data_IF_323724117985
#
_entry.id   IF_323724117985
#
_cell.length_a   1.000
_cell.length_b   1.000
_cell.length_c   1.000
_cell.angle_alpha   90.00
_cell.angle_beta   90.00
_cell.angle_gamma   90.00
#
_symmetry.space_group_name_H-M   'P 1'
#
loop_
_entity.id
_entity.type
_entity.pdbx_description
1 polymer ?
#
# COMPACT_ATOMS: atom_id res chain seq x y z
N UNK A 1 6.46 16.05 -8.53
CA UNK A 1 7.02 15.86 -10.12
C UNK A 1 5.75 16.37 -10.92
N UNK A 2 6.35 16.86 -12.29
CA UNK A 2 5.57 17.17 -13.56
C UNK A 2 5.35 15.76 -13.87
N UNK A 3 4.12 14.93 -14.20
CA UNK A 3 3.95 13.86 -14.29
C UNK A 3 4.31 13.25 -16.11
N UNK A 4 4.39 14.45 -16.78
CA UNK A 4 5.01 14.69 -18.00
C UNK A 4 6.18 14.16 -18.72
N UNK A 5 7.12 15.06 -17.72
CA UNK A 5 8.37 15.29 -17.70
C UNK A 5 9.37 14.68 -16.96
N UNK A 6 8.67 14.38 -15.73
CA UNK A 6 9.09 13.49 -14.89
C UNK A 6 10.31 14.46 -13.48
N UNK A 7 10.32 16.38 -14.53
CA UNK A 7 11.03 16.88 -13.81
C UNK A 7 10.35 17.41 -12.17
N UNK A 8 11.30 17.73 -10.84
CA UNK A 8 10.91 18.30 -10.14
C UNK A 8 9.99 19.51 -10.48
N UNK A 9 9.31 19.85 -9.51
CA UNK A 9 8.23 21.26 -9.19
C UNK A 9 9.18 22.32 -8.89
N UNK A 10 8.86 23.55 -9.09
CA UNK A 10 9.34 24.15 -7.89
C UNK A 10 7.96 25.08 -6.93
N UNK A 11 8.41 25.26 -5.82
CA UNK A 11 9.92 24.92 -5.30
C UNK A 11 10.88 24.00 -4.65
N UNK A 12 11.72 23.83 -4.98
CA UNK A 12 12.23 21.94 -5.39
C UNK A 12 12.79 22.24 -3.52
N UNK A 13 12.39 21.42 -2.84
CA UNK A 13 12.18 20.49 -1.40
C UNK A 13 12.99 19.26 -1.24
N UNK A 14 13.79 19.38 -0.52
CA UNK A 14 13.94 17.93 -0.41
C UNK A 14 13.63 17.38 1.30
N UNK A 15 12.86 17.08 1.39
CA UNK A 15 11.84 16.22 2.77
C UNK A 15 12.91 15.41 3.33
N UNK A 16 13.24 15.48 5.06
CA UNK A 16 13.60 14.09 5.07
C UNK A 16 12.97 12.98 5.48
N UNK A 17 11.69 13.28 5.88
CA UNK A 17 10.94 12.12 6.23
C UNK A 17 10.06 11.40 4.55
N UNK A 18 10.25 12.28 3.62
CA UNK A 18 9.83 11.22 2.36
C UNK A 18 10.58 10.43 1.64
N UNK A 19 12.36 11.26 2.08
CA UNK A 19 13.22 10.83 1.44
C UNK A 19 14.02 9.61 2.44
N UNK A 20 13.46 8.94 3.90
CA UNK A 20 13.30 8.29 4.59
C UNK A 20 12.53 7.31 4.14
N UNK A 21 11.45 7.68 3.87
CA UNK A 21 10.00 6.80 4.06
C UNK A 21 10.84 5.72 1.97
N UNK A 22 11.25 6.42 1.53
CA UNK A 22 11.53 5.69 -0.11
C UNK A 22 13.05 4.88 0.50
N UNK A 23 13.87 5.41 0.74
CA UNK A 23 14.93 4.24 1.37
C UNK A 23 14.12 3.18 1.97
N UNK A 24 13.10 3.15 3.38
CA UNK A 24 13.15 1.94 3.78
C UNK A 24 11.85 1.24 2.39
N UNK A 25 11.28 1.89 1.87
CA UNK A 25 10.64 1.41 0.79
C UNK A 25 11.58 0.42 0.07
N UNK A 26 12.76 0.87 -0.80
CA UNK A 26 13.72 0.88 -1.50
C UNK A 26 14.18 -0.72 -0.82
N UNK A 27 14.63 -0.67 0.78
CA UNK A 27 14.91 -1.72 1.47
C UNK A 27 14.33 -2.74 1.49
N UNK A 28 13.26 -2.44 1.54
CA UNK A 28 12.09 -3.01 1.53
C UNK A 28 11.76 -4.41 0.24
N UNK A 29 12.18 -3.79 -0.64
CA UNK A 29 11.47 -3.75 -2.22
C UNK A 29 12.52 -4.80 -2.47
N UNK A 30 14.11 -4.79 -2.11
CA UNK A 30 15.35 -5.30 -2.34
C UNK A 30 15.49 -6.90 -2.02
N UNK A 31 14.68 -6.90 -0.51
CA UNK A 31 14.62 -7.86 0.25
C UNK A 31 13.26 -9.18 -0.57
N UNK A 32 12.53 -8.22 -0.86
CA UNK A 32 11.06 -8.92 -1.55
C UNK A 32 11.49 -9.41 -2.84
N UNK A 33 12.44 -8.46 -3.54
CA UNK A 33 12.74 -9.28 -5.41
C UNK A 33 13.76 -10.21 -4.75
N UNK A 34 14.78 -10.13 -3.86
CA UNK A 34 15.21 -11.10 -3.25
C UNK A 34 14.41 -12.98 -3.10
N UNK A 35 13.19 -12.89 -2.58
CA UNK A 35 12.38 -13.61 -2.30
C UNK A 35 12.01 -14.90 -3.50
N UNK A 36 12.20 -13.41 -4.68
CA UNK A 36 11.64 -14.28 -5.54
C UNK A 36 12.18 -15.49 -5.96
N UNK A 37 13.58 -15.44 -5.79
CA UNK A 37 14.25 -16.29 -6.80
C UNK A 37 14.06 -17.43 -6.02
N UNK A 38 13.68 -17.53 -4.86
CA UNK A 38 13.45 -19.14 -3.98
C UNK A 38 12.04 -19.35 -4.01
N UNK A 39 10.75 -18.55 -4.59
CA UNK A 39 9.51 -18.96 -4.81
C UNK A 39 9.59 -19.91 -5.80
N UNK A 40 8.66 -20.58 -5.96
CA UNK A 40 7.93 -21.37 -7.55
C UNK A 40 7.43 -20.51 -8.45
N UNK A 41 8.03 -20.75 -9.43
CA UNK A 41 7.94 -19.66 -11.19
C UNK A 41 6.58 -19.98 -11.08
N UNK A 42 5.49 -20.24 -10.75
CA UNK A 42 4.04 -20.42 -11.01
C UNK A 42 3.42 -20.93 -9.82
N UNK A 43 3.28 -19.46 -9.32
CA UNK A 43 2.71 -19.82 -7.56
C UNK A 43 1.20 -20.04 -7.71
N UNK A 44 0.63 -20.97 -6.99
CA UNK A 44 -0.96 -21.41 -6.93
C UNK A 44 -1.60 -19.85 -7.02
N UNK A 45 -1.17 -18.79 -6.37
CA UNK A 45 -2.11 -17.53 -6.18
C UNK A 45 -2.02 -16.66 -7.67
N UNK A 46 -1.13 -17.15 -8.86
CA UNK A 46 -1.64 -16.84 -10.17
C UNK A 46 -2.38 -17.08 -10.74
N UNK A 47 -3.31 -18.59 -10.44
CA UNK A 47 -4.64 -18.90 -10.98
C UNK A 47 -5.63 -17.97 -10.26
N UNK A 48 -5.36 -17.88 -9.21
CA UNK A 48 -5.96 -17.62 -8.15
C UNK A 48 -6.37 -16.04 -8.79
N UNK A 49 -5.29 -15.06 -8.94
CA UNK A 49 -5.28 -13.62 -9.81
C UNK A 49 -5.86 -14.17 -11.12
N UNK A 50 -6.17 -14.90 -11.73
CA UNK A 50 -6.71 -15.09 -13.34
C UNK A 50 -8.32 -15.01 -12.85
N UNK A 51 -8.61 -16.01 -11.78
CA UNK A 51 -9.52 -16.43 -11.34
C UNK A 51 -10.44 -15.10 -10.72
N UNK A 52 -10.46 -14.32 -9.72
CA UNK A 52 -10.15 -13.00 -9.45
C UNK A 52 -10.70 -11.60 -10.72
N UNK A 53 -9.66 -11.83 -11.40
CA UNK A 53 -9.63 -10.83 -12.54
C UNK A 53 -11.12 -11.35 -13.36
N UNK A 54 -11.37 -13.18 -13.59
CA UNK A 54 -12.77 -13.17 -14.63
C UNK A 54 -14.15 -12.60 -13.31
N UNK A 55 -13.90 -13.44 -12.33
CA UNK A 55 -14.97 -12.87 -11.23
C UNK A 55 -15.45 -11.36 -11.33
N UNK A 56 -14.73 -10.19 -11.32
CA UNK A 56 -14.95 -8.64 -11.63
C UNK A 56 -14.98 -8.37 -12.99
N UNK A 57 -15.10 -9.21 -13.80
CA UNK A 57 -15.29 -9.09 -15.34
C UNK A 57 -17.15 -9.69 -15.38
N UNK A 58 -17.26 -11.07 -14.79
CA UNK A 58 -18.41 -11.47 -14.76
C UNK A 58 -19.43 -10.38 -14.06
N UNK A 59 -19.07 -9.33 -13.29
CA UNK A 59 -19.79 -9.29 -11.92
C UNK A 59 -20.51 -7.04 -12.65
N UNK A 60 -19.38 -7.19 -14.22
CA UNK A 60 -19.60 -6.20 -15.06
C UNK A 60 -20.28 -6.74 -15.77
N UNK A 61 -20.87 -7.87 -16.38
CA UNK A 61 -21.73 -8.40 -17.12
C UNK A 61 -23.24 -7.28 -17.68
N UNK A 62 -23.89 -7.15 -18.22
CA UNK A 62 -24.97 -6.38 -17.94
C UNK A 62 -26.20 -7.88 -18.01
N UNK A 63 -26.96 -7.24 -17.64
CA UNK A 63 -28.14 -8.35 -17.60
C UNK A 63 -28.67 -8.76 -18.78
N UNK A 64 -28.87 -7.87 -20.11
CA UNK A 64 -28.87 -8.45 -21.56
C UNK A 64 -27.83 -9.43 -22.09
N UNK A 65 -26.92 -9.96 -21.42
CA UNK A 65 -25.51 -10.72 -22.15
C UNK A 65 -26.47 -12.21 -22.20
N UNK A 66 -25.94 -12.27 -23.73
CA UNK A 66 -26.00 -13.75 -24.19
C UNK A 66 -25.71 -15.22 -22.95
N UNK A 67 -26.79 -15.99 -23.27
CA UNK A 67 -26.70 -17.42 -22.43
C UNK A 67 -25.58 -18.04 -23.06
N UNK A 68 -24.94 -18.30 -23.61
CA UNK A 68 -23.48 -18.46 -24.33
C UNK A 68 -22.47 -17.94 -23.76
N UNK A 69 -22.31 -16.84 -23.90
CA UNK A 69 -21.20 -16.00 -22.72
C UNK A 69 -21.11 -16.07 -21.73
N UNK A 70 -22.31 -16.07 -21.24
CA UNK A 70 -22.40 -16.61 -19.51
C UNK A 70 -22.08 -17.92 -19.24
N UNK A 71 -22.74 -19.01 -20.21
CA UNK A 71 -22.09 -20.45 -20.13
C UNK A 71 -20.24 -20.59 -20.36
N UNK A 72 -20.11 -19.90 -21.31
CA UNK A 72 -18.17 -20.32 -21.18
C UNK A 72 -17.81 -19.37 -20.54
N UNK A 73 -17.97 -18.50 -19.68
CA UNK A 73 -17.46 -17.54 -18.68
C UNK A 73 -17.42 -18.67 -17.00
N UNK A 74 -18.94 -19.62 -17.41
CA UNK A 74 -18.77 -20.40 -16.38
C UNK A 74 -17.98 -21.38 -16.23
N UNK A 75 -17.47 -21.61 -17.58
CA UNK A 75 -16.85 -22.98 -17.92
C UNK A 75 -15.31 -22.80 -17.62
N UNK A 76 -14.94 -21.56 -17.63
CA UNK A 76 -13.39 -20.53 -17.25
C UNK A 76 -13.62 -20.84 -15.85
N UNK A 77 -14.61 -20.18 -15.27
CA UNK A 77 -14.61 -20.11 -13.76
C UNK A 77 -14.07 -21.55 -12.90
N UNK A 78 -15.08 -22.63 -13.59
CA UNK A 78 -14.83 -24.10 -13.51
C UNK A 78 -13.50 -24.74 -13.34
N UNK A 79 -13.27 -24.21 -14.58
CA UNK A 79 -11.45 -24.46 -14.99
C UNK A 79 -10.54 -23.79 -13.67
N UNK A 80 -10.79 -22.58 -13.60
CA UNK A 80 -9.75 -22.17 -12.65
C UNK A 80 -10.09 -22.30 -11.17
N UNK A 81 -11.06 -22.86 -10.84
CA UNK A 81 -11.61 -23.80 -9.55
C UNK A 81 -11.31 -24.76 -9.49
N UNK A 82 -10.29 -25.33 -9.75
CA UNK A 82 -9.89 -27.11 -9.51
C UNK A 82 -9.92 -27.32 -8.36
N UNK A 83 -10.40 -28.49 -7.60
CA UNK A 83 -10.47 -29.14 -6.45
C UNK A 83 -9.13 -29.29 -5.93
N UNK A 84 -8.12 -29.58 -7.09
CA UNK A 84 -6.55 -29.97 -6.94
C UNK A 84 -5.92 -29.03 -7.50
N UNK A 85 -5.10 -27.77 -7.42
CA UNK A 85 -4.65 -26.63 -7.66
C UNK A 85 -3.53 -27.77 -8.75
N UNK A 86 -2.98 -27.07 -9.85
CA UNK A 86 -1.42 -27.56 -10.25
C UNK A 86 -0.26 -28.09 -9.34
N UNK A 87 -0.03 -28.83 -9.28
CA UNK A 87 1.07 -29.68 -8.38
C UNK A 87 2.49 -29.68 -9.40
N UNK A 88 2.71 -29.65 -10.66
CA UNK A 88 3.84 -29.78 -11.41
C UNK A 88 3.39 -28.78 -12.35
N UNK A 89 4.69 -28.37 -13.39
CA UNK A 89 4.68 -27.71 -14.69
C UNK A 89 3.67 -28.03 -15.32
N UNK A 90 3.62 -29.38 -15.77
CA UNK A 90 2.86 -30.05 -17.06
C UNK A 90 1.47 -30.43 -16.47
N UNK A 91 1.53 -29.93 -14.90
CA UNK A 91 -0.59 -29.96 -14.42
C UNK A 91 -0.61 -28.44 -14.84
N UNK A 92 0.02 -27.56 -14.43
CA UNK A 92 0.35 -26.10 -15.14
C UNK A 92 0.12 -25.61 -16.48
N UNK A 93 0.80 -26.39 -17.38
CA UNK A 93 0.55 -26.10 -18.69
C UNK A 93 -0.93 -26.72 -19.05
N UNK A 94 -1.46 -28.25 -18.89
CA UNK A 94 -2.60 -28.93 -19.04
C UNK A 94 -3.83 -27.42 -18.95
N UNK A 95 -3.64 -27.31 -17.47
CA UNK A 95 -4.52 -26.11 -17.02
C UNK A 95 -4.60 -24.96 -17.94
N UNK A 96 -3.69 -24.12 -18.22
CA UNK A 96 -3.64 -23.12 -19.17
C UNK A 96 -3.58 -23.66 -20.97
N UNK A 97 -3.42 -24.88 -21.37
CA UNK A 97 -4.08 -25.42 -22.17
C UNK A 97 -5.66 -25.18 -22.39
N UNK A 98 -6.32 -25.92 -21.17
CA UNK A 98 -7.51 -25.78 -21.53
C UNK A 98 -8.16 -24.73 -21.17
N UNK A 99 -7.77 -23.56 -20.33
CA UNK A 99 -8.19 -22.03 -20.19
C UNK A 99 -7.97 -21.74 -22.06
N UNK A 100 -7.19 -22.16 -22.86
CA UNK A 100 -6.93 -21.23 -24.12
C UNK A 100 -8.24 -21.88 -24.62
N UNK A 101 -8.21 -22.98 -24.49
CA UNK A 101 -9.31 -24.45 -25.16
C UNK A 101 -10.46 -23.75 -24.89
N UNK A 102 -10.85 -23.09 -24.11
CA UNK A 102 -12.13 -22.81 -23.70
C UNK A 102 -12.38 -21.19 -24.02
N UNK A 103 -11.56 -20.61 -23.71
CA UNK A 103 -11.32 -18.84 -23.80
C UNK A 103 -10.49 -18.25 -24.33
N UNK A 104 -9.67 -18.79 -25.56
CA UNK A 104 -8.61 -18.33 -25.79
C UNK A 104 -8.90 -16.60 -26.51
N UNK A 105 -8.87 -15.60 -25.87
CA UNK A 105 -9.43 -14.22 -26.58
C UNK A 105 -10.23 -13.88 -25.65
N UNK A 106 -10.84 -13.43 -24.41
CA UNK A 106 -12.40 -13.16 -24.15
C UNK A 106 -12.65 -12.22 -24.86
N UNK A 107 -11.50 -11.04 -25.18
CA UNK A 107 -12.19 -9.88 -25.68
C UNK A 107 -13.14 -9.88 -27.07
N UNK A 108 -12.72 -11.41 -27.63
CA UNK A 108 -13.26 -11.74 -28.78
C UNK A 108 -14.91 -12.48 -28.69
N UNK A 109 -15.05 -12.74 -27.55
CA UNK A 109 -16.63 -13.03 -26.78
C UNK A 109 -17.31 -11.80 -26.76
N UNK A 110 -17.23 -10.66 -26.64
CA UNK A 110 -17.82 -9.43 -26.66
C UNK A 110 -18.58 -8.82 -27.77
N UNK A 111 -19.91 -8.47 -27.75
CA UNK A 111 -20.80 -8.31 -28.76
C UNK A 111 -19.39 -7.15 -28.97
N UNK A 112 -19.85 -7.12 -30.70
CA UNK A 112 -18.84 -5.86 -31.43
C UNK A 112 -19.66 -4.45 -30.84
N UNK A 113 -20.57 -4.27 -30.45
CA UNK A 113 -21.26 -3.21 -30.16
C UNK A 113 -20.71 -2.50 -28.31
N UNK A 114 -20.17 -3.50 -28.01
CA UNK A 114 -18.99 -2.76 -26.13
C UNK A 114 -18.49 -1.56 -26.79
N UNK A 115 -18.61 -0.87 -25.64
CA UNK A 115 -17.54 0.56 -25.63
C UNK A 115 -16.40 -0.32 -25.39
N UNK A 116 -15.67 -0.21 -26.14
CA UNK A 116 -14.30 -0.36 -26.08
C UNK A 116 -13.01 0.54 -24.79
N UNK A 117 -13.71 1.75 -24.75
CA UNK A 117 -13.61 2.53 -23.85
C UNK A 117 -14.25 1.82 -22.00
N UNK A 118 -14.93 0.99 -21.72
CA UNK A 118 -15.95 0.02 -21.20
C UNK A 118 -15.20 -0.37 -20.03
N UNK A 119 -15.60 -0.24 -19.03
CA UNK A 119 -15.11 -1.75 -17.89
C UNK A 119 -14.80 -3.01 -18.67
N UNK A 120 -15.90 -3.47 -18.81
CA UNK A 120 -16.26 -5.00 -19.38
C UNK A 120 -15.27 -4.99 -20.23
N UNK A 121 -14.37 -4.15 -21.51
CA UNK A 121 -13.62 -4.36 -22.27
C UNK A 121 -12.28 -4.42 -21.67
N UNK A 122 -11.84 -3.56 -20.51
CA UNK A 122 -10.80 -3.49 -19.81
C UNK A 122 -10.20 -4.42 -19.00
N UNK A 123 -11.67 -5.29 -18.63
CA UNK A 123 -11.37 -6.57 -17.47
C UNK A 123 -11.62 -7.93 -18.28
N UNK A 124 -11.86 -7.84 -19.93
CA UNK A 124 -11.84 -9.07 -20.56
C UNK A 124 -10.30 -8.98 -21.06
N UNK A 125 -9.88 -7.79 -21.44
CA UNK A 125 -8.34 -7.62 -21.70
C UNK A 125 -7.25 -7.75 -20.71
N UNK A 126 -7.87 -6.80 -19.41
CA UNK A 126 -6.94 -7.48 -18.48
C UNK A 126 -6.45 -9.03 -17.88
N UNK A 127 -7.76 -10.20 -18.23
CA UNK A 127 -7.59 -11.07 -17.86
C UNK A 127 -6.79 -11.89 -19.14
N UNK A 128 -6.78 -11.44 -20.67
CA UNK A 128 -6.09 -12.08 -21.64
C UNK A 128 -4.53 -11.91 -21.63
N UNK A 129 -4.41 -10.66 -20.79
CA UNK A 129 -3.06 -9.84 -20.89
C UNK A 129 -2.17 -10.96 -19.73
N UNK A 130 -3.29 -11.16 -17.75
CA UNK A 130 -2.60 -12.07 -17.55
C UNK A 130 -2.42 -13.07 -17.47
N UNK A 131 -3.18 -14.11 -18.78
CA UNK A 131 -3.31 -15.19 -19.28
C UNK A 131 -2.24 -15.20 -20.08
N UNK A 132 -1.85 -14.27 -20.60
CA UNK A 132 -0.64 -14.37 -21.98
C UNK A 132 0.53 -14.36 -21.00
N UNK A 133 0.85 -13.41 -20.17
CA UNK A 133 1.61 -13.22 -19.26
C UNK A 133 2.56 -14.54 -18.56
N UNK A 134 1.29 -15.87 -18.00
CA UNK A 134 1.55 -16.60 -17.17
C UNK A 134 1.82 -17.87 -18.10
N UNK A 135 1.29 -17.98 -19.37
CA UNK A 135 2.18 -18.87 -20.63
C UNK A 135 3.14 -18.56 -20.96
N UNK A 136 3.62 -17.03 -21.79
CA UNK A 136 4.70 -17.12 -22.01
C UNK A 136 5.90 -17.08 -21.06
N UNK A 137 5.40 -16.62 -19.67
CA UNK A 137 6.32 -16.84 -18.85
C UNK A 137 6.88 -18.42 -18.54
N UNK A 138 5.85 -19.08 -18.78
CA UNK A 138 6.06 -20.98 -18.27
C UNK A 138 7.01 -21.40 -19.71
N UNK A 139 6.55 -21.00 -20.65
CA UNK A 139 7.45 -21.27 -21.86
C UNK A 139 8.97 -20.79 -22.25
N UNK A 140 8.81 -19.53 -21.56
CA UNK A 140 9.86 -18.90 -21.34
C UNK A 140 11.16 -19.16 -20.43
N UNK A 141 10.63 -19.62 -19.15
CA UNK A 141 11.56 -19.94 -18.16
C UNK A 141 11.57 -21.67 -17.99
N UNK A 142 10.52 -22.58 -18.44
CA UNK A 142 10.98 -24.15 -18.02
C UNK A 142 9.93 -24.43 -19.58
N UNK A 143 11.36 -24.91 -20.72
CA UNK A 143 10.69 -25.19 -22.11
C UNK A 143 11.07 -26.44 -21.82
N UNK A 144 11.04 -27.95 -20.90
CA UNK A 144 11.01 -28.98 -20.46
C UNK A 144 10.07 -29.19 -19.20
N UNK A 145 8.59 -29.38 -19.19
CA UNK A 145 7.82 -29.06 -18.41
C UNK A 145 7.56 -31.04 -17.39
N UNK A 146 8.22 -31.95 -18.10
CA UNK A 146 8.20 -32.83 -17.35
C UNK A 146 9.28 -33.77 -16.76
N UNK A 147 10.44 -32.72 -16.41
CA UNK A 147 11.67 -32.85 -15.83
C UNK A 147 11.21 -32.86 -14.26
N UNK A 148 10.02 -31.92 -13.79
CA UNK A 148 10.08 -31.84 -12.31
C UNK A 148 8.46 -32.09 -11.98
N UNK A 149 9.15 -32.87 -10.62
CA UNK A 149 7.83 -33.63 -9.60
C UNK A 149 7.17 -32.81 -9.45
N UNK A 150 7.17 -31.81 -9.15
CA UNK A 150 7.12 -30.33 -7.80
C UNK A 150 6.68 -29.09 -9.53
N UNK A 151 6.14 -28.13 -9.26
CA UNK A 151 6.72 -26.55 -9.55
C UNK A 151 8.01 -26.09 -8.95
N UNK A 152 9.01 -25.78 -9.74
CA UNK A 152 10.16 -25.46 -8.94
C UNK A 152 10.50 -24.19 -8.88
N UNK A 153 11.68 -23.88 -8.24
CA UNK A 153 11.67 -22.31 -7.71
C UNK A 153 12.50 -21.92 -9.21
N UNK A 154 12.85 -20.23 -9.40
CA UNK A 154 13.76 -19.75 -10.13
C UNK A 154 14.95 -20.03 -10.01
N UNK A 155 15.70 -20.07 -8.88
CA UNK A 155 17.06 -20.54 -8.05
C UNK A 155 17.04 -21.78 -8.58
N UNK A 156 16.32 -23.11 -8.59
CA UNK A 156 16.41 -24.46 -9.43
C UNK A 156 16.44 -25.00 -10.62
N UNK A 157 15.25 -23.93 -11.42
CA UNK A 157 15.35 -24.05 -12.94
C UNK A 157 16.93 -23.81 -13.39
N UNK A 158 17.43 -22.53 -12.80
CA UNK A 158 18.97 -22.29 -13.18
C UNK A 158 19.90 -22.88 -13.29
N UNK A 159 19.68 -23.96 -12.04
CA UNK A 159 21.00 -25.12 -12.07
C UNK A 159 21.19 -26.20 -13.05
N UNK A 160 19.09 -26.48 -13.75
CA UNK A 160 19.57 -27.47 -14.55
C UNK A 160 20.01 -26.96 -15.88
N UNK A 161 21.17 -26.62 -16.14
CA UNK A 161 21.61 -26.59 -17.58
C UNK A 161 21.15 -25.15 -18.73
N UNK A 162 21.43 -25.53 -19.81
CA UNK A 162 21.69 -24.60 -20.84
C UNK A 162 20.32 -24.46 -21.53
N UNK A 163 19.24 -25.46 -21.41
CA UNK A 163 18.02 -25.82 -21.46
C UNK A 163 17.51 -24.15 -20.53
N UNK A 164 17.58 -23.81 -19.63
CA UNK A 164 17.58 -22.72 -18.71
C UNK A 164 17.95 -21.46 -18.53
N UNK A 165 18.79 -21.15 -19.70
CA UNK A 165 19.43 -19.76 -20.01
C UNK A 165 18.69 -18.87 -19.73
N UNK A 166 17.31 -18.48 -19.35
CA UNK A 166 16.44 -17.41 -19.57
C UNK A 166 16.24 -17.34 -17.86
N UNK A 167 15.94 -18.51 -17.22
CA UNK A 167 15.63 -18.42 -15.48
C UNK A 167 17.33 -18.01 -15.17
N UNK A 168 18.02 -17.98 -15.47
CA UNK A 168 19.57 -17.42 -15.32
C UNK A 168 19.78 -15.97 -15.59
N UNK A 169 19.03 -15.74 -16.90
CA UNK A 169 18.76 -14.30 -17.33
C UNK A 169 17.87 -13.30 -16.21
N UNK A 170 16.52 -14.20 -15.87
CA UNK A 170 16.05 -13.26 -14.87
C UNK A 170 16.49 -13.30 -13.25
N UNK A 171 17.11 -14.60 -12.82
CA UNK A 171 17.59 -14.30 -11.65
C UNK A 171 19.10 -13.38 -11.61
N UNK A 172 19.59 -13.10 -12.56
CA UNK A 172 20.74 -11.77 -12.85
C UNK A 172 20.03 -10.56 -12.44
N UNK A 173 18.55 -10.19 -13.59
CA UNK A 173 17.77 -9.31 -13.74
C UNK A 173 17.59 -9.15 -12.05
N UNK A 174 16.97 -9.87 -11.42
CA UNK A 174 16.90 -9.67 -9.99
C UNK A 174 17.96 -9.19 -9.00
N UNK A 175 18.89 -9.53 -9.27
CA UNK A 175 19.80 -9.40 -8.12
C UNK A 175 20.28 -8.12 -8.82
N UNK A 176 20.14 -7.55 -9.88
CA UNK A 176 20.84 -6.01 -11.14
C UNK A 176 19.37 -5.33 -9.78
N UNK A 177 18.39 -5.89 -10.13
CA UNK A 177 17.33 -4.70 -9.51
C UNK A 177 17.33 -4.82 -7.61
N UNK A 178 17.88 -5.76 -7.33
CA UNK A 178 17.52 -5.83 -5.57
C UNK A 178 19.07 -4.97 -5.33
N UNK A 179 20.06 -4.73 -6.63
CA UNK A 179 21.11 -4.45 -5.99
C UNK A 179 21.26 -2.59 -6.24
N UNK A 180 20.79 -2.25 -7.34
CA UNK A 180 20.22 -0.85 -7.17
C UNK A 180 18.79 -0.43 -6.48
N UNK A 181 18.46 -0.99 -6.19
CA UNK A 181 17.15 -0.37 -4.65
C UNK A 181 18.16 -0.33 -3.63
N UNK A 182 19.30 -1.26 -3.67
CA UNK A 182 20.12 -0.46 -2.20
C UNK A 182 21.13 0.35 -2.53
N UNK A 183 21.24 0.47 -3.55
CA UNK A 183 22.06 1.65 -3.49
C UNK A 183 21.10 3.41 -4.21
N UNK A 184 20.13 2.90 -4.17
CA UNK A 184 19.38 4.22 -3.88
C UNK A 184 18.98 4.53 -2.76
N UNK A 185 18.66 3.74 -1.62
CA UNK A 185 18.18 3.52 -0.38
C UNK A 185 19.30 4.34 0.09
N UNK A 186 20.36 4.47 0.01
CA UNK A 186 22.14 4.46 0.04
C UNK A 186 22.04 6.13 0.00
N UNK A 187 21.15 7.15 0.87
CA UNK A 187 21.20 8.67 0.53
C UNK A 187 22.21 9.55 1.54
N UNK A 188 22.46 10.34 1.39
CA UNK A 188 23.45 11.32 2.33
C UNK A 188 22.04 12.03 2.88
N UNK A 189 21.94 12.36 4.49
CA UNK A 189 21.27 13.07 4.87
C UNK A 189 22.21 13.80 6.34
N UNK A 190 23.66 13.59 6.47
CA UNK A 190 23.81 13.94 6.95
C UNK A 190 24.03 15.91 7.25
N UNK A 191 23.88 16.52 5.95
CA UNK A 191 23.83 17.93 6.03
C UNK A 191 22.48 18.38 6.38
N UNK A 192 21.25 17.54 6.42
CA UNK A 192 20.14 17.63 7.67
C UNK A 192 20.10 17.81 9.16
N UNK A 193 21.27 17.27 9.56
CA UNK A 193 21.27 16.80 10.99
C UNK A 193 21.90 18.23 11.50
N UNK A 194 21.00 18.47 12.64
CA UNK A 194 21.77 19.63 13.55
C UNK A 194 21.89 19.40 15.03
N UNK A 195 23.46 19.23 14.90
CA UNK A 195 24.21 18.90 15.69
C UNK A 195 24.24 19.74 17.30
N UNK A 196 23.16 21.06 17.16
CA UNK A 196 23.36 21.95 18.51
C UNK A 196 22.38 21.20 18.84
N UNK A 197 21.49 21.04 18.26
CA UNK A 197 20.08 20.40 18.83
C UNK A 197 19.75 18.92 18.92
N UNK A 198 20.90 18.36 18.00
CA UNK A 198 20.50 16.50 18.31
C UNK A 198 19.55 15.76 17.19
N UNK A 199 18.72 16.96 16.36
CA UNK A 199 18.00 16.58 15.34
C UNK A 199 17.74 16.92 14.15
N UNK A 200 16.96 15.67 13.39
CA UNK A 200 17.14 16.23 12.19
C UNK A 200 16.07 17.46 11.33
N UNK A 201 16.50 18.37 10.47
CA UNK A 201 15.25 19.07 9.92
C UNK A 201 14.54 18.53 9.12
N UNK A 202 13.48 18.95 9.17
CA UNK A 202 12.41 18.15 8.48
C UNK A 202 12.56 18.62 6.62
N UNK A 203 13.82 19.51 6.61
CA UNK A 203 14.08 19.18 4.85
C UNK A 203 14.90 20.41 4.29
N UNK A 204 15.22 20.49 3.36
CA UNK A 204 16.36 21.40 2.55
C UNK A 204 15.67 22.19 1.46
N UNK A 205 15.63 23.74 0.92
CA UNK A 205 15.15 24.00 0.37
C UNK A 205 16.44 24.31 -1.00
N UNK A 206 16.27 23.98 -2.44
CA UNK A 206 16.99 23.48 -3.11
C UNK A 206 17.61 24.90 -3.97
N UNK A 207 16.10 25.60 -3.66
CA UNK A 207 16.11 27.03 -4.58
C UNK A 207 16.73 28.16 -3.49
N UNK A 208 16.63 28.49 -2.21
CA UNK A 208 16.88 29.33 -1.06
C UNK A 208 18.32 28.56 -0.83
N UNK A 209 18.73 27.22 -0.97
CA UNK A 209 20.07 26.72 -0.53
C UNK A 209 20.31 26.36 0.80
N UNK A 210 19.14 26.41 1.51
CA UNK A 210 18.87 26.14 2.90
C UNK A 210 18.15 25.15 3.53
N UNK A 211 18.85 24.63 4.63
CA UNK A 211 18.10 23.81 5.42
C UNK A 211 17.13 24.67 6.66
N UNK A 212 15.87 24.07 6.56
CA UNK A 212 15.07 23.92 7.25
C UNK A 212 14.82 24.42 8.46
N UNK A 213 14.59 25.54 9.68
CA UNK A 213 14.91 25.45 10.64
C UNK A 213 14.17 24.97 11.69
N UNK A 214 13.04 23.94 11.01
CA UNK A 214 11.80 23.54 11.85
C UNK A 214 12.56 21.94 12.13
N UNK A 215 12.64 21.19 13.27
CA UNK A 215 12.90 19.81 12.74
C UNK A 215 11.68 19.20 13.54
N UNK A 216 11.69 17.53 12.92
CA UNK A 216 10.80 16.57 12.98
C UNK A 216 10.76 16.00 14.92
N UNK A 217 9.54 15.88 15.44
CA UNK A 217 9.35 14.90 16.63
C UNK A 217 9.43 13.73 16.59
N UNK A 218 9.34 12.77 17.49
CA UNK A 218 8.77 11.41 17.48
C UNK A 218 7.83 11.06 16.27
N UNK A 219 6.78 11.68 17.28
CA UNK A 219 5.13 11.31 16.32
C UNK A 219 4.97 12.93 15.46
N UNK A 220 5.87 13.49 14.60
CA UNK A 220 5.83 14.52 13.45
C UNK A 220 5.90 13.53 12.44
N UNK A 221 4.74 13.54 11.62
CA UNK A 221 4.56 12.88 10.06
C UNK A 221 4.97 11.15 10.63
N UNK A 222 5.83 10.53 9.52
CA UNK A 222 6.53 9.43 9.84
C UNK A 222 8.17 9.53 10.25
N UNK A 223 8.46 10.17 10.74
CA UNK A 223 9.76 10.80 11.02
C UNK A 223 10.36 9.44 11.82
N UNK A 224 9.50 9.21 12.18
CA UNK A 224 10.49 7.95 13.21
C UNK A 224 11.16 6.51 12.43
N UNK A 225 10.57 6.66 11.07
CA UNK A 225 10.87 5.17 9.92
C UNK A 225 12.51 6.01 9.69
N UNK A 226 12.40 7.06 8.91
CA UNK A 226 13.62 8.15 9.17
C UNK A 226 14.55 8.00 10.13
N UNK A 227 14.23 8.23 10.74
CA UNK A 227 15.33 8.53 12.42
C UNK A 227 16.23 7.23 12.52
N UNK A 228 14.96 6.08 13.04
CA UNK A 228 15.67 4.66 13.09
C UNK A 228 16.17 3.86 11.90
N UNK A 229 16.04 4.27 10.35
CA UNK A 229 16.53 4.39 9.01
C UNK A 229 18.14 4.56 9.17
N UNK A 230 18.72 5.93 9.59
CA UNK A 230 19.40 6.85 9.57
C UNK A 230 20.26 6.63 10.32
N UNK A 231 19.70 6.21 12.00
CA UNK A 231 20.55 5.41 13.30
C UNK A 231 21.37 4.22 12.30
N UNK A 232 20.45 3.52 11.87
CA UNK A 232 20.95 1.82 11.67
C UNK A 232 21.95 2.13 10.24
N UNK A 233 22.00 2.93 9.72
CA UNK A 233 22.90 3.26 8.49
C UNK A 233 23.92 4.22 9.00
N UNK A 234 24.18 4.40 10.46
CA UNK A 234 25.38 5.35 10.90
C UNK A 234 25.49 6.44 9.99
N UNK A 235 24.28 6.71 10.09
CA UNK A 235 24.49 8.32 9.35
C UNK A 235 23.77 9.14 10.26
N UNK A 236 23.13 9.12 11.58
CA UNK A 236 22.89 10.00 12.77
C UNK A 236 23.55 9.05 13.90
N UNK A 237 23.82 10.06 14.92
CA UNK A 237 24.24 8.98 16.53
C UNK A 237 22.95 8.46 16.73
N UNK A 238 23.18 7.15 17.86
CA UNK A 238 21.48 6.70 18.62
C UNK A 238 21.21 7.85 19.73
N UNK A 239 21.97 8.88 19.85
CA UNK A 239 21.31 9.83 20.85
C UNK A 239 20.24 11.02 19.89
N UNK A 240 19.97 10.65 18.94
CA UNK A 240 18.92 10.95 18.27
C UNK A 240 17.73 10.67 18.59
N UNK A 241 17.43 9.30 18.28
CA UNK A 241 16.19 9.26 18.55
C UNK A 241 16.12 9.03 20.35
N UNK A 242 16.66 9.59 21.53
CA UNK A 242 16.82 9.75 22.66
C UNK A 242 16.28 11.38 22.57
N UNK A 243 16.98 11.92 21.82
CA UNK A 243 16.48 13.66 21.71
C UNK A 243 15.28 13.95 20.78
N UNK A 244 14.38 13.25 20.42
CA UNK A 244 13.30 13.07 20.15
C UNK A 244 11.93 13.33 20.96
N UNK A 245 11.30 14.40 20.93
CA UNK A 245 10.25 14.38 22.27
C UNK A 245 9.02 13.45 22.22
N UNK A 246 9.13 13.28 23.40
CA UNK A 246 8.24 12.11 24.09
C UNK A 246 7.60 12.73 25.30
N UNK A 247 6.55 13.87 24.59
CA UNK A 247 5.24 14.06 25.48
C UNK A 247 4.34 13.46 25.71
N UNK A 248 3.91 13.03 26.99
CA UNK A 248 2.27 12.16 26.91
C UNK A 248 1.19 13.04 27.13
N UNK A 249 -0.02 12.33 27.04
CA UNK A 249 -1.59 12.66 27.25
C UNK A 249 -1.83 12.05 27.88
N UNK A 250 -3.32 11.81 28.39
CA UNK A 250 -4.52 10.70 28.81
C UNK A 250 -5.57 11.09 28.46
N UNK A 251 -6.06 10.41 28.03
CA UNK A 251 -7.62 10.35 27.47
C UNK A 251 -8.31 9.12 28.13
N UNK A 252 -9.58 9.22 28.76
CA UNK A 252 -9.82 8.10 29.23
C UNK A 252 -9.71 7.12 30.34
N UNK A 253 -8.61 7.54 30.71
CA UNK A 253 -7.27 6.72 31.48
C UNK A 253 -6.47 6.22 30.70
N UNK A 254 -6.11 6.14 29.33
CA UNK A 254 -5.15 5.51 28.66
C UNK A 254 -4.04 6.71 28.43
N UNK A 255 -2.91 6.51 28.70
CA UNK A 255 -1.66 7.06 28.46
C UNK A 255 -1.09 7.16 27.05
N UNK A 256 -0.88 7.82 26.20
CA UNK A 256 -0.14 7.98 25.28
C UNK A 256 0.31 9.02 24.64
N UNK A 257 1.59 8.88 23.53
CA UNK A 257 2.36 9.69 23.32
C UNK A 257 1.37 10.74 22.89
N UNK A 258 1.59 11.90 22.61
CA UNK A 258 1.11 13.10 21.61
C UNK A 258 1.56 13.43 20.11
N UNK A 259 1.03 13.63 19.25
CA UNK A 259 1.49 13.75 17.96
C UNK A 259 1.88 14.69 17.80
N UNK A 260 1.73 15.59 16.43
CA UNK A 260 2.18 16.86 16.08
C UNK A 260 0.27 16.84 15.72
N UNK A 261 -0.34 16.82 14.86
CA UNK A 261 -1.53 16.73 14.11
C UNK A 261 -2.56 15.73 15.13
N UNK A 262 -2.14 14.89 16.09
CA UNK A 262 -3.22 14.07 16.05
C UNK A 262 -3.76 12.98 15.21
N UNK A 263 -3.36 12.80 13.73
CA UNK A 263 -3.66 11.92 12.91
C UNK A 263 -3.50 10.57 12.95
N UNK A 264 -4.28 9.86 12.65
CA UNK A 264 -4.16 8.16 12.25
C UNK A 264 -2.74 7.90 11.66
N UNK A 265 -2.17 9.13 10.50
CA UNK A 265 -1.33 8.75 10.07
C UNK A 265 0.54 8.54 11.11
N UNK A 266 0.60 9.71 11.52
CA UNK A 266 1.11 9.87 12.40
C UNK A 266 1.69 8.29 13.25
N UNK A 267 0.43 7.94 13.48
CA UNK A 267 0.62 7.23 14.66
C UNK A 267 0.98 5.68 14.35
N UNK A 268 0.73 5.26 13.17
CA UNK A 268 0.76 3.91 12.83
C UNK A 268 1.44 3.54 11.36
N UNK A 269 1.64 5.21 10.53
CA UNK A 269 1.98 4.84 8.50
C UNK A 269 3.31 3.89 8.97
N UNK A 270 4.62 4.46 10.06
CA UNK A 270 5.79 3.94 10.23
C UNK A 270 5.48 2.51 10.30
N UNK A 271 4.55 1.85 10.82
CA UNK A 271 4.11 0.48 11.34
C UNK A 271 3.77 -0.34 9.60
N UNK A 272 3.59 -0.07 8.58
CA UNK A 272 3.47 -0.70 7.89
C UNK A 272 4.77 -1.14 7.18
N UNK A 273 6.06 -0.86 7.79
CA UNK A 273 7.37 -1.25 7.54
C UNK A 273 8.35 -1.59 8.59
N UNK A 274 7.89 -0.53 9.58
CA UNK A 274 8.83 -0.74 11.08
C UNK A 274 8.04 -1.75 11.72
N UNK A 275 8.75 -2.88 12.43
CA UNK A 275 8.43 -3.87 13.29
C UNK A 275 7.45 -2.93 14.05
N UNK A 276 6.34 -3.97 15.20
CA UNK A 276 5.57 -3.01 16.44
C UNK A 276 6.24 -3.92 17.28
N UNK A 277 6.82 -4.16 18.71
CA UNK A 277 6.85 -4.20 19.77
C UNK A 277 6.04 -4.52 20.61
N UNK A 278 5.17 -5.93 21.08
CA UNK A 278 4.18 -5.19 22.34
C UNK A 278 5.18 -4.93 23.42
N UNK A 279 3.65 -4.44 24.48
CA UNK A 279 4.19 -3.69 25.54
C UNK A 279 5.20 -2.55 25.42
N UNK A 280 5.66 -2.10 24.68
CA UNK A 280 6.19 -0.92 24.52
C UNK A 280 5.24 0.44 24.49
N UNK A 281 6.49 1.49 24.24
CA UNK A 281 5.83 2.50 24.89
C UNK A 281 5.29 2.83 23.79
N UNK A 282 5.34 2.76 22.35
CA UNK A 282 5.31 3.19 21.01
C UNK A 282 3.62 2.35 20.42
N UNK A 283 3.54 1.15 21.15
CA UNK A 283 2.36 -0.26 20.49
C UNK A 283 1.48 0.85 21.43
N UNK A 284 1.51 0.61 22.67
CA UNK A 284 0.54 1.02 23.74
C UNK A 284 -0.25 2.35 23.15
N UNK A 285 0.73 3.60 23.25
CA UNK A 285 0.40 4.58 22.36
C UNK A 285 -0.35 4.74 20.63
N UNK A 286 0.28 3.61 20.19
CA UNK A 286 -0.78 3.51 18.73
C UNK A 286 -2.02 2.87 19.09
N UNK A 287 -2.41 1.62 20.08
CA UNK A 287 -3.18 0.92 20.39
C UNK A 287 -4.37 2.13 21.20
N UNK A 288 -4.07 3.15 22.25
CA UNK A 288 -4.54 4.15 22.33
C UNK A 288 -4.92 5.19 21.67
N UNK A 289 -4.13 5.96 20.28
CA UNK A 289 -4.79 6.07 19.36
C UNK A 289 -5.58 5.72 18.67
N UNK A 290 -5.66 4.50 18.43
CA UNK A 290 -7.07 3.87 17.58
C UNK A 290 -8.23 3.87 18.82
N UNK A 291 -8.13 3.88 19.65
CA UNK A 291 -8.89 3.48 20.96
C UNK A 291 -10.03 4.77 21.00
N UNK A 292 -9.04 5.80 20.93
CA UNK A 292 -9.62 7.50 21.06
C UNK A 292 -10.06 7.66 20.10
N UNK A 293 -9.64 7.70 18.63
CA UNK A 293 -10.27 7.72 17.57
C UNK A 293 -12.03 7.54 17.79
N UNK A 294 -12.17 5.59 17.67
CA UNK A 294 -13.21 5.17 18.26
C UNK A 294 -14.18 5.79 19.46
N UNK A 295 -13.50 6.57 20.11
CA UNK A 295 -14.43 6.89 20.72
C UNK A 295 -14.25 8.71 20.90
N UNK A 296 -14.29 9.23 19.93
CA UNK A 296 -14.04 10.67 19.60
C UNK A 296 -15.10 10.73 18.65
N UNK A 297 -15.13 9.28 17.23
CA UNK A 297 -15.97 9.22 16.18
C UNK A 297 -17.64 8.95 16.77
N UNK A 298 -17.82 8.30 18.06
CA UNK A 298 -18.66 7.87 18.93
C UNK A 298 -19.37 9.01 19.83
N UNK A 299 -18.54 10.33 20.37
CA UNK A 299 -19.40 11.33 20.76
C UNK A 299 -19.74 12.23 19.64
N UNK A 300 -19.26 12.27 18.62
CA UNK A 300 -19.20 12.83 17.31
C UNK A 300 -20.74 12.49 16.30
N UNK A 301 -20.57 10.89 16.57
CA UNK A 301 -21.64 10.55 16.16
C UNK A 301 -21.73 10.20 14.27
N UNK A 302 -20.39 10.03 14.34
CA UNK A 302 -19.73 9.82 12.65
C UNK A 302 -19.54 7.97 12.83
N UNK A 303 -18.61 7.65 11.76
CA UNK A 303 -17.59 6.75 11.73
C UNK A 303 -16.22 7.59 12.24
N UNK A 304 -15.66 6.66 12.75
CA UNK A 304 -14.07 7.29 12.68
C UNK A 304 -13.00 7.29 11.89
N UNK A 305 -11.95 7.76 11.51
CA UNK A 305 -10.44 7.70 10.88
C UNK A 305 -10.48 9.28 10.58
N UNK A 306 -9.41 9.69 11.24
CA UNK A 306 -9.83 10.91 11.21
C UNK A 306 -8.20 10.66 10.90
N UNK A 307 -7.92 11.44 9.60
CA UNK A 307 -5.96 11.78 9.18
C UNK A 307 -6.25 12.55 8.29
N UNK A 308 -5.00 12.70 8.20
CA UNK A 308 -4.55 13.78 6.50
C UNK A 308 -4.89 13.06 5.48
N UNK A 309 -5.91 14.35 4.77
CA UNK A 309 -6.97 14.01 3.80
C UNK A 309 -7.02 15.05 2.77
N UNK A 310 -7.62 14.21 1.43
CA UNK A 310 -8.60 15.82 1.05
C UNK A 310 -9.61 15.97 1.65
N UNK A 311 -10.51 17.16 1.38
CA UNK A 311 -11.90 17.82 2.37
C UNK A 311 -12.34 18.41 1.37
N UNK A 312 -13.89 18.62 1.73
CA UNK A 312 -14.77 19.41 0.83
C UNK A 312 -14.10 20.63 0.33
N UNK A 313 -13.30 21.21 -0.01
CA UNK A 313 -12.68 22.09 -0.69
C UNK A 313 -11.45 22.48 -1.93
N UNK A 314 -12.24 22.86 -2.67
CA UNK A 314 -11.44 23.08 -3.78
C UNK A 314 -10.33 23.98 -4.53
N UNK A 315 -9.67 24.01 -5.79
CA UNK A 315 -8.79 25.30 -5.61
C UNK A 315 -9.52 26.09 -7.17
N UNK A 316 -9.12 26.62 -7.78
CA UNK A 316 -9.77 27.00 -8.81
C UNK A 316 -9.90 26.73 -10.12
N UNK A 317 -9.47 24.95 -10.08
CA UNK A 317 -9.03 24.29 -10.85
C UNK A 317 -9.69 22.74 -10.62
N UNK A 318 -10.87 23.58 -9.89
CA UNK A 318 -11.62 21.88 -8.89
C UNK A 318 -10.52 21.21 -8.21
N UNK A 319 -9.12 21.06 -8.11
CA UNK A 319 -8.60 20.19 -7.35
C UNK A 319 -9.01 20.13 -5.49
N UNK A 320 -9.73 18.78 -5.32
CA UNK A 320 -9.06 18.92 -3.57
C UNK A 320 -8.42 19.29 -3.27
N UNK A 321 -9.01 20.40 -2.01
CA UNK A 321 -7.63 20.38 -0.99
C UNK A 321 -7.09 19.68 -0.11
N UNK A 322 -5.84 19.44 0.16
CA UNK A 322 -5.41 18.34 1.08
C UNK A 322 -4.87 18.93 2.76
N UNK A 323 -4.79 18.47 3.64
CA UNK A 323 -4.49 18.94 4.90
C UNK A 323 -4.55 17.73 6.37
N UNK A 324 -3.64 17.77 7.04
CA UNK A 324 -3.77 17.02 8.33
C UNK A 324 -4.82 17.50 8.98
N UNK A 325 -5.87 16.55 9.60
CA UNK A 325 -6.70 16.59 10.39
C UNK A 325 -6.30 15.44 11.09
N UNK A 326 -6.60 15.59 12.95
CA UNK A 326 -6.25 14.80 13.68
C UNK A 326 -7.67 14.97 15.21
N UNK A 327 -7.34 14.24 16.00
CA UNK A 327 -8.55 14.05 17.00
C UNK A 327 -7.55 15.12 18.18
N UNK A 328 -9.20 16.22 18.67
CA UNK A 328 -8.54 16.56 20.05
C UNK A 328 -7.74 16.26 21.10
N UNK A 329 -6.82 16.84 21.21
CA UNK A 329 -5.94 16.25 22.85
C UNK A 329 -5.23 14.63 22.30
N UNK A 330 -4.76 14.30 21.02
CA UNK A 330 -3.92 13.25 20.11
C UNK A 330 -2.86 14.40 19.70
N UNK A 331 -3.29 15.50 19.27
CA UNK A 331 -2.15 16.07 18.63
C UNK A 331 -1.73 17.83 19.42
N UNK A 332 -0.67 18.70 19.14
CA UNK A 332 -0.45 20.03 19.43
C UNK A 332 -1.03 20.47 18.63
N UNK A 333 -1.83 20.39 17.75
CA UNK A 333 -1.68 21.33 16.70
C UNK A 333 -3.57 21.86 17.36
N UNK A 334 -3.13 23.30 17.00
CA UNK A 334 -4.73 24.15 17.47
C UNK A 334 -5.75 23.90 16.43
N UNK A 335 -6.78 23.98 17.01
CA UNK A 335 -8.39 24.14 16.06
C UNK A 335 -8.71 22.58 15.70
N UNK A 336 -8.25 21.38 15.79
CA UNK A 336 -8.71 19.95 15.87
C UNK A 336 -9.89 19.62 16.10
N UNK A 337 -10.51 20.11 16.96
CA UNK A 337 -12.03 20.25 16.88
C UNK A 337 -13.02 20.72 15.73
N UNK A 338 -12.38 21.82 14.97
CA UNK A 338 -12.62 22.53 14.29
C UNK A 338 -13.60 22.02 13.04
N UNK A 339 -12.99 20.99 12.58
CA UNK A 339 -12.87 19.92 11.24
C UNK A 339 -13.65 18.83 11.61
N UNK A 340 -13.67 18.25 10.89
CA UNK A 340 -14.42 16.52 11.18
C UNK A 340 -14.78 16.03 9.68
N UNK A 341 -13.50 15.54 9.39
CA UNK A 341 -13.18 14.65 8.02
C UNK A 341 -12.35 13.16 8.42
N UNK A 342 -13.58 12.28 7.75
CA UNK A 342 -13.06 10.78 7.96
C UNK A 342 -12.80 10.34 6.78
N UNK A 343 -11.23 9.93 6.75
CA UNK A 343 -10.64 9.23 5.86
C UNK A 343 -10.43 7.73 5.66
N UNK A 344 -11.32 6.84 4.88
CA UNK A 344 -11.64 5.30 5.38
C UNK A 344 -10.29 5.01 5.13
N UNK A 345 -8.89 5.03 4.44
CA UNK A 345 -7.82 4.59 4.96
C UNK A 345 -7.26 4.63 6.17
N UNK A 346 -7.76 5.33 7.22
CA UNK A 346 -7.36 5.69 8.84
C UNK A 346 -7.91 4.33 9.02
N UNK A 347 -9.19 3.78 8.79
CA UNK A 347 -9.89 2.34 9.70
C UNK A 347 -8.67 1.70 8.86
N UNK A 348 -8.20 1.67 7.73
CA UNK A 348 -7.95 0.20 7.00
C UNK A 348 -5.99 0.49 8.10
N UNK A 349 -5.39 1.41 7.94
CA UNK A 349 -4.49 1.04 9.07
C UNK A 349 -4.73 0.60 10.42
N UNK A 350 -5.85 0.99 10.88
CA UNK A 350 -6.20 0.96 11.81
C UNK A 350 -6.17 -1.44 12.66
N UNK A 351 -6.23 -2.10 11.02
CA UNK A 351 -6.31 -3.14 10.81
C UNK A 351 -4.88 -3.84 11.93
N UNK A 352 -3.89 -3.33 11.79
CA UNK A 352 -2.64 -3.57 12.10
C UNK A 352 -2.83 -3.82 13.67
N UNK A 353 -3.73 -2.68 14.36
CA UNK A 353 -3.98 -2.78 15.98
C UNK A 353 -4.90 -3.19 16.18
N UNK A 354 -6.50 -2.91 15.64
CA UNK A 354 -7.61 -3.57 16.01
C UNK A 354 -8.19 -3.98 15.02
N UNK A 355 -8.27 -5.27 14.51
CA UNK A 355 -8.60 -5.54 13.28
C UNK A 355 -10.16 -5.62 13.42
N UNK A 356 -10.54 -6.18 14.59
CA UNK A 356 -12.21 -6.33 14.27
C UNK A 356 -12.97 -4.70 14.44
N UNK A 357 -12.67 -4.13 15.14
CA UNK A 357 -13.04 -2.36 15.06
C UNK A 357 -12.79 -1.91 13.98
N UNK A 358 -11.87 -2.09 13.27
CA UNK A 358 -11.57 -1.35 11.79
C UNK A 358 -12.35 -2.01 10.78
N UNK A 359 -13.03 -3.45 11.08
CA UNK A 359 -13.50 -3.72 10.06
C UNK A 359 -14.81 -3.26 9.81
N UNK A 360 -15.78 -3.35 11.23
CA UNK A 360 -16.92 -2.62 11.53
C UNK A 360 -16.66 -1.59 11.09
N UNK A 361 -16.10 -0.85 11.19
CA UNK A 361 -15.90 0.87 10.53
C UNK A 361 -15.94 1.08 9.38
N UNK A 362 -15.02 0.04 8.88
CA UNK A 362 -15.32 -0.11 7.01
C UNK A 362 -16.59 -0.51 6.68
N UNK A 363 -17.15 -1.72 6.98
CA UNK A 363 -18.45 -1.89 6.90
C UNK A 363 -19.65 -1.17 7.29
N UNK A 364 -19.19 -0.10 8.25
CA UNK A 364 -20.33 0.81 8.59
C UNK A 364 -19.81 2.11 7.27
N UNK A 365 -18.60 2.80 7.15
CA UNK A 365 -18.55 3.24 5.77
C UNK A 365 -19.34 3.13 4.79
N UNK A 366 -18.82 1.74 4.02
CA UNK A 366 -19.41 1.19 3.21
C UNK A 366 -20.79 0.64 3.21
N UNK A 367 -21.90 0.58 4.19
CA UNK A 367 -23.48 0.75 4.24
C UNK A 367 -23.77 2.33 4.31
N UNK A 368 -22.98 3.19 4.57
CA UNK A 368 -23.43 4.47 4.06
C UNK A 368 -22.94 5.32 2.90
N UNK A 369 -22.49 4.02 2.05
CA UNK A 369 -22.34 5.01 0.57
C UNK A 369 -21.06 5.63 0.22
N UNK A 370 -20.22 4.79 1.26
CA UNK A 370 -18.63 5.44 0.51
C UNK A 370 -17.22 5.12 0.12
N UNK A 371 -18.27 3.99 -0.34
CA UNK A 371 -18.15 2.89 -1.19
C UNK A 371 -18.44 3.02 -2.77
N UNK A 372 -17.16 3.58 -3.41
CA UNK A 372 -17.68 3.53 -5.25
C UNK A 372 -17.05 2.32 -5.82
N UNK A 373 -16.96 2.00 -6.95
CA UNK A 373 -16.80 1.14 -8.11
C UNK A 373 -15.39 0.72 -7.77
N UNK A 374 -14.25 2.07 -7.46
CA UNK A 374 -12.87 1.72 -7.09
C UNK A 374 -12.68 1.53 -5.57
N UNK A 375 -13.07 0.91 -4.82
CA UNK A 375 -12.83 1.08 -3.41
C UNK A 375 -13.84 2.12 -2.68
N UNK A 376 -13.08 3.01 -1.43
CA UNK A 376 -13.48 3.16 -0.70
C UNK A 376 -12.86 4.90 -1.48
N UNK A 377 -14.31 6.09 -1.41
CA UNK A 377 -13.58 7.91 -1.62
C UNK A 377 -12.61 7.93 -0.29
N UNK A 378 -12.14 8.73 -1.34
CA UNK A 378 -10.55 9.60 0.31
C UNK A 378 -10.92 9.77 1.34
N UNK A 379 -12.44 11.01 1.60
CA UNK A 379 -12.81 11.37 2.77
C UNK A 379 -14.12 11.58 2.27
N UNK A 380 -15.03 11.68 3.89
CA UNK A 380 -16.34 12.12 4.22
C UNK A 380 -15.87 13.60 5.09
N UNK A 381 -16.56 14.47 4.41
CA UNK A 381 -16.33 15.59 5.61
C UNK A 381 -17.77 15.73 5.90
N UNK A 382 -17.69 16.05 7.00
CA UNK A 382 -19.11 16.44 8.15
C UNK A 382 -19.04 17.88 8.56
N UNK A 383 -18.07 18.44 7.96
CA UNK A 383 -17.52 19.94 8.93
C UNK A 383 -19.02 20.61 8.33
N UNK A 384 -19.91 21.58 9.15
CA UNK A 384 -20.70 21.95 8.79
C UNK A 384 -20.86 23.26 7.92
N UNK A 385 -19.85 24.75 7.66
CA UNK A 385 -19.24 25.62 7.16
C UNK A 385 -18.94 25.38 5.38
N UNK A 386 -18.55 23.36 5.18
CA UNK A 386 -17.81 22.94 4.01
C UNK A 386 -19.37 21.81 3.39
N UNK A 387 -20.04 21.42 4.52
CA UNK A 387 -21.22 21.14 3.80
C UNK A 387 -22.99 21.74 3.48
N UNK A 388 -23.54 21.23 2.13
CA UNK A 388 -24.68 21.58 1.75
C UNK A 388 -25.40 22.20 2.56
N UNK A 389 -26.25 23.19 2.76
CA UNK A 389 -27.61 23.30 3.84
C UNK A 389 -28.07 22.29 3.23
N UNK A 390 -28.55 21.63 4.73
CA UNK A 390 -29.68 20.03 4.86
C UNK A 390 -28.83 19.02 3.85
N UNK A 391 -27.71 18.72 4.24
CA UNK A 391 -27.21 17.67 3.86
C UNK A 391 -26.06 17.20 5.30
N UNK A 392 -26.13 16.06 5.75
CA UNK A 392 -25.31 15.68 6.74
C UNK A 392 -23.99 15.78 6.58
N UNK A 393 -23.22 15.37 5.57
CA UNK A 393 -22.04 15.48 5.08
C UNK A 393 -21.55 15.64 3.63
N UNK A 394 -20.46 15.48 3.33
CA UNK A 394 -20.06 15.77 1.79
C UNK A 394 -19.02 14.41 1.47
N UNK A 395 -19.31 13.90 0.37
CA UNK A 395 -18.34 12.76 -0.01
C UNK A 395 -17.50 13.65 -0.91
N UNK A 396 -15.55 13.25 -0.50
CA UNK A 396 -14.71 13.87 -1.13
C UNK A 396 -14.41 12.36 -2.02
N UNK A 397 -14.72 12.99 -3.42
CA UNK A 397 -14.63 11.94 -4.84
C UNK A 397 -13.60 11.82 -5.24
N UNK A 398 -12.04 11.68 -4.51
CA UNK A 398 -10.90 11.18 -4.92
C UNK A 398 -10.36 10.10 -4.71
N UNK A 399 -8.98 9.08 -5.12
CA UNK A 399 -8.59 8.20 -4.96
C UNK A 399 -6.94 8.86 -4.98
N UNK A 400 -6.21 8.69 -3.20
CA UNK A 400 -5.06 9.02 -3.27
C UNK A 400 -4.08 8.14 -3.36
N UNK A 401 -3.21 7.84 -4.37
CA UNK A 401 -2.57 7.01 -4.44
C UNK A 401 -1.84 5.77 -3.55
N UNK A 402 -1.17 7.25 -2.46
CA UNK A 402 -0.45 6.62 -1.25
C UNK A 402 -1.50 6.11 -0.02
N UNK A 403 -2.24 6.64 -0.40
CA UNK A 403 -3.70 6.05 1.04
C UNK A 403 -4.41 4.77 0.43
N UNK A 404 -4.28 4.76 -0.81
CA UNK A 404 -4.57 2.86 -1.61
C UNK A 404 -3.48 2.32 -1.08
N UNK A 405 -2.28 2.37 -1.63
CA UNK A 405 -1.09 1.95 -1.37
C UNK A 405 -1.15 1.34 0.53
N UNK A 406 -1.15 2.60 1.57
CA UNK A 406 -1.21 2.06 2.52
C UNK A 406 -2.04 1.38 3.19
N UNK A 407 -3.77 1.52 2.29
CA UNK A 407 -5.09 0.67 2.94
C UNK A 407 -4.27 -0.79 2.29
N UNK A 408 -3.74 -1.03 1.45
CA UNK A 408 -3.36 -2.63 0.62
C UNK A 408 -2.38 -3.34 1.98
N UNK A 409 -1.32 -2.10 2.15
CA UNK A 409 0.01 -2.78 2.81
C UNK A 409 -0.60 -3.13 4.43
N UNK A 410 -1.91 -2.53 4.75
CA UNK A 410 -2.14 -2.69 5.86
C UNK A 410 -3.53 -3.95 6.30
N UNK A 411 -4.05 -4.48 5.00
CA UNK A 411 -4.39 -5.86 4.58
C UNK A 411 -3.43 -6.86 4.68
N UNK A 412 -2.32 -6.76 3.89
CA UNK A 412 -1.32 -7.44 3.64
C UNK A 412 -0.69 -7.80 5.19
N UNK A 413 -0.37 -6.80 6.43
CA UNK A 413 -0.07 -7.09 7.37
C UNK A 413 -0.71 -7.98 7.92
N UNK A 414 -1.88 -7.71 8.06
CA UNK A 414 -3.06 -8.92 8.65
C UNK A 414 -2.73 -9.84 8.18
N UNK A 415 -3.11 -10.16 6.72
CA UNK A 415 -3.78 -11.18 6.11
C UNK A 415 -2.34 -12.12 5.75
N UNK A 416 -1.20 -11.89 5.55
CA UNK A 416 0.01 -12.15 5.46
C UNK A 416 1.22 -12.50 6.37
N UNK A 417 0.56 -12.34 7.49
CA UNK A 417 1.66 -11.89 8.52
C UNK A 417 2.57 -11.08 8.47
N UNK A 418 2.50 -9.86 8.26
CA UNK A 418 3.34 -8.81 8.54
C UNK A 418 4.37 -9.16 7.50
N UNK A 419 4.85 -9.29 6.25
CA UNK A 419 5.43 -9.42 5.34
C UNK A 419 6.76 -8.76 5.40
N UNK A 420 5.89 -7.22 4.97
CA UNK A 420 7.15 -5.87 4.69
C UNK A 420 8.08 -5.53 5.70
N UNK A 421 7.43 -6.06 7.59
CA UNK A 421 8.44 -5.67 8.69
C UNK A 421 9.48 -7.02 8.32
N UNK A 422 8.97 -7.97 8.07
CA UNK A 422 10.28 -9.11 7.93
C UNK A 422 11.08 -9.11 7.08
N UNK A 423 10.47 -8.44 5.58
CA UNK A 423 11.62 -7.97 4.65
C UNK A 423 12.66 -6.98 5.16
N UNK A 424 11.84 -6.12 5.91
CA UNK A 424 12.81 -4.68 6.26
C UNK A 424 13.62 -5.10 7.25
N UNK A 425 13.16 -5.66 8.09
CA UNK A 425 14.15 -6.49 9.50
C UNK A 425 15.33 -7.93 8.44
N UNK A 426 14.90 -7.57 7.64
CA UNK A 426 15.61 -8.89 6.83
C UNK A 426 17.19 -8.26 6.70
N UNK A 427 17.26 -6.81 6.41
CA UNK A 427 18.75 -6.16 6.25
C UNK A 427 19.42 -5.95 7.49
N UNK A 428 20.76 -6.61 7.76
CA UNK A 428 21.20 -6.95 8.70
C UNK A 428 21.80 -5.24 9.45
N UNK A 429 21.81 -4.50 8.98
CA UNK A 429 21.67 -2.84 9.62
C UNK A 429 20.76 -2.63 10.15
N UNK A 430 19.66 -2.44 9.83
CA UNK A 430 18.29 -2.67 10.25
C UNK A 430 17.97 -3.81 12.05
N UNK A 431 18.86 -4.91 11.40
CA UNK A 431 18.61 -5.88 12.59
C UNK A 431 19.09 -5.88 13.09
N UNK A 432 20.37 -5.03 13.50
CA UNK A 432 21.49 -4.69 14.41
C UNK A 432 21.13 -3.53 15.17
#
# INVERSE_FOLDING_TARGET
>A
YDTRTLKPLHPQYVSSVDSGNLAGCLLTLQAGLAELKDQPVLPANAFQGLLDTLQVLVEQLPPSSTADLAKKLKLLQDALTPNDPPRTLADADRLLNEIQRIGGGLVTWLPAEIDIDGELYYWAQAFDQQFRALRDDLGYLAPELEQFSTIPTLAELATKGSAYKDAVARLRTIDDLAGRCHELAVMDFKFLYDTSSGLLSIGYDVSERRRDPACYDLLASEARLASFLLIAQDQLPQKHWFALGRLLTSHGGDVSLISWSGSMFEYLMPQLIMPSYHHTLLDETCKAAVSRQIEYGRQRGVPWGISESCYNATDMNQVYQYRAFGVPGMGLKRGLGEDLVIAPYASALALMMMPLEACRNLQTLAAYGFLGAYGFYEAVDYTPSRVLRGKRHAIVRAFMAHHQGMSLLALEHLLLNQPMQRRFLSDPLIRA
#
